data_IF_925294124186
#
_entry.id   IF_925294124186
#
_cell.length_a   1.000
_cell.length_b   1.000
_cell.length_c   1.000
_cell.angle_alpha   90.00
_cell.angle_beta   90.00
_cell.angle_gamma   90.00
#
_symmetry.space_group_name_H-M   'P 1'
#
loop_
_entity.id
_entity.type
_entity.pdbx_description
1 polymer ?
#
# COMPACT_ATOMS: atom_id res chain seq x y z
N UNK A 1 -9.50 3.22 -5.87
CA UNK A 1 -8.77 4.71 -6.10
C UNK A 1 -7.03 4.31 -5.02
N UNK A 2 -7.15 4.16 -4.18
CA UNK A 2 -6.10 4.40 -3.39
C UNK A 2 -5.01 3.38 -3.71
N UNK A 3 -5.43 1.49 -3.31
CA UNK A 3 -4.85 0.15 -3.69
C UNK A 3 -4.22 0.31 -5.68
N UNK A 4 -4.58 1.33 -6.83
CA UNK A 4 -4.43 1.23 -7.71
C UNK A 4 -3.68 2.20 -8.10
N UNK A 5 -3.41 3.55 -7.32
CA UNK A 5 -2.12 4.27 -7.00
C UNK A 5 -0.84 3.41 -6.26
N UNK A 6 -0.98 3.22 -5.25
CA UNK A 6 0.00 2.00 -4.55
C UNK A 6 0.48 1.43 -5.36
N UNK A 7 -0.11 0.06 -6.59
CA UNK A 7 0.54 -0.43 -7.72
C UNK A 7 1.23 0.20 -8.20
N UNK A 8 0.85 1.25 -8.74
CA UNK A 8 1.36 2.07 -10.00
C UNK A 8 2.46 2.58 -9.48
N UNK A 9 2.81 3.32 -8.25
CA UNK A 9 4.08 3.45 -7.54
C UNK A 9 4.83 2.13 -7.68
N UNK A 10 4.11 1.12 -7.51
CA UNK A 10 5.22 -0.04 -7.62
C UNK A 10 5.83 -0.59 -8.27
N UNK A 11 5.46 -0.51 -9.34
CA UNK A 11 5.61 -0.66 -10.80
C UNK A 11 6.44 0.69 -11.14
N UNK A 12 5.93 1.68 -10.98
CA UNK A 12 7.12 2.53 -11.31
C UNK A 12 8.67 2.47 -10.60
N UNK A 13 8.65 2.22 -9.39
CA UNK A 13 9.66 1.57 -8.43
C UNK A 13 10.84 0.53 -9.10
N UNK A 14 9.99 -0.61 -9.40
CA UNK A 14 10.50 -2.02 -9.72
C UNK A 14 11.38 -1.49 -10.80
N UNK A 15 10.18 -0.55 -12.23
CA UNK A 15 11.05 -0.55 -13.55
C UNK A 15 12.47 0.27 -13.31
N UNK A 16 12.71 1.48 -12.41
CA UNK A 16 14.09 1.63 -12.55
C UNK A 16 14.84 0.99 -11.27
N UNK A 17 14.34 0.26 -10.30
CA UNK A 17 15.41 -0.95 -10.07
C UNK A 17 16.05 -2.26 -11.09
N UNK A 18 15.80 -2.11 -12.06
CA UNK A 18 15.81 -3.31 -12.69
C UNK A 18 17.54 -3.06 -13.57
N UNK A 19 18.06 -3.74 -13.19
CA UNK A 19 19.77 -4.02 -14.25
C UNK A 19 19.20 -4.97 -15.33
N UNK A 20 19.72 -5.05 -16.68
CA UNK A 20 19.80 -5.53 -17.67
C UNK A 20 20.73 -6.53 -17.51
N UNK A 21 20.68 -7.99 -17.67
CA UNK A 21 21.14 -9.17 -17.19
C UNK A 21 20.85 -9.49 -15.42
N UNK A 22 20.39 -9.02 -14.53
CA UNK A 22 20.93 -9.26 -12.99
C UNK A 22 20.19 -10.38 -12.85
N UNK A 23 19.87 -11.26 -12.36
CA UNK A 23 19.17 -11.97 -11.54
C UNK A 23 18.39 -11.64 -10.37
N UNK A 24 18.11 -12.04 -9.36
CA UNK A 24 17.01 -11.67 -8.33
C UNK A 24 18.29 -11.90 -6.97
N UNK A 25 18.24 -10.44 -6.27
CA UNK A 25 19.28 -10.67 -5.13
C UNK A 25 18.94 -11.51 -3.97
N UNK A 26 19.29 -12.81 -4.35
CA UNK A 26 19.21 -14.13 -3.60
C UNK A 26 20.54 -14.15 -3.93
N UNK A 27 21.75 -14.90 -2.68
CA UNK A 27 22.74 -15.40 -3.15
C UNK A 27 22.79 -17.07 -3.35
N UNK A 28 23.25 -17.44 -4.34
CA UNK A 28 23.27 -18.90 -4.69
C UNK A 28 24.56 -19.51 -4.43
N UNK A 29 24.97 -20.12 -3.65
CA UNK A 29 26.07 -20.98 -3.54
C UNK A 29 26.50 -21.21 -4.69
N UNK A 30 28.07 -21.50 -5.09
CA UNK A 30 28.70 -22.01 -6.25
C UNK A 30 28.50 -21.43 -7.44
N UNK A 31 27.56 -20.04 -7.43
CA UNK A 31 27.54 -19.31 -8.30
C UNK A 31 28.49 -18.18 -8.31
N UNK A 32 29.58 -18.33 -9.06
CA UNK A 32 30.79 -17.56 -9.87
C UNK A 32 30.26 -16.52 -11.12
N UNK A 33 30.10 -15.24 -11.13
CA UNK A 33 30.02 -14.43 -12.27
C UNK A 33 28.85 -14.17 -12.34
N UNK A 34 27.72 -14.51 -11.65
CA UNK A 34 26.03 -14.06 -11.32
C UNK A 34 26.27 -12.47 -10.86
N UNK A 35 25.38 -11.42 -12.03
CA UNK A 35 24.91 -10.53 -11.50
C UNK A 35 23.90 -10.48 -11.09
N UNK A 36 23.62 -9.74 -9.94
CA UNK A 36 22.42 -9.18 -9.02
C UNK A 36 21.64 -8.07 -9.32
N UNK A 37 20.27 -8.16 -9.25
CA UNK A 37 19.41 -6.48 -9.18
C UNK A 37 20.22 -6.14 -7.69
N UNK A 38 20.15 -4.52 -7.85
CA UNK A 38 19.73 -4.34 -6.68
C UNK A 38 19.13 -5.02 -6.00
N UNK A 39 19.00 -4.84 -4.60
CA UNK A 39 18.19 -5.08 -3.32
C UNK A 39 17.46 -4.11 -2.65
N UNK A 40 18.09 -2.99 -3.03
CA UNK A 40 17.21 -1.51 -2.31
C UNK A 40 15.87 -1.58 -2.58
N UNK A 41 15.66 -1.65 -3.67
CA UNK A 41 13.99 -1.30 -4.37
C UNK A 41 13.02 -2.81 -4.04
N UNK A 42 13.81 -3.99 -4.21
CA UNK A 42 12.73 -5.08 -3.34
C UNK A 42 12.36 -4.57 -1.74
N UNK A 43 13.50 -4.11 -0.74
CA UNK A 43 13.39 -4.00 0.23
C UNK A 43 11.85 -3.14 0.75
N UNK A 44 12.24 -1.74 0.12
CA UNK A 44 11.17 -0.75 -0.12
C UNK A 44 10.09 -0.76 -0.64
N UNK A 45 9.73 -2.17 -1.62
CA UNK A 45 8.74 -2.44 -2.13
C UNK A 45 8.07 -3.59 -1.05
N UNK A 46 9.00 -4.21 -0.70
CA UNK A 46 8.17 -5.11 0.68
C UNK A 46 7.34 -4.15 1.69
N UNK A 47 8.06 -3.32 1.89
CA UNK A 47 7.60 -2.64 3.28
C UNK A 47 6.95 -1.86 3.43
N UNK A 48 6.60 -1.00 1.63
CA UNK A 48 5.73 -0.07 1.18
C UNK A 48 4.34 -0.91 1.02
N UNK A 49 4.51 -2.44 0.39
CA UNK A 49 3.24 -3.44 0.72
C UNK A 49 2.41 -3.55 2.08
N UNK A 50 3.62 -3.49 3.05
CA UNK A 50 2.72 -4.16 4.20
C UNK A 50 2.01 -2.74 4.97
N UNK A 51 2.91 -1.91 4.76
CA UNK A 51 1.99 -0.63 5.34
C UNK A 51 0.87 -0.32 4.53
N UNK A 52 0.97 -0.39 2.97
CA UNK A 52 -0.86 -0.57 2.26
C UNK A 52 -1.48 -1.08 3.06
N UNK A 53 -1.62 -2.28 3.30
CA UNK A 53 -2.56 -3.60 3.63
C UNK A 53 -2.79 -2.97 5.07
N UNK A 54 -2.03 -2.48 5.68
CA UNK A 54 -2.19 -2.19 7.06
C UNK A 54 -3.15 -0.80 7.14
N UNK A 55 -2.74 0.06 6.20
CA UNK A 55 -3.47 1.74 6.09
C UNK A 55 -4.95 1.00 5.81
N UNK A 56 -4.96 -0.03 4.39
CA UNK A 56 -6.25 -0.02 3.92
C UNK A 56 -6.98 -0.73 5.14
N UNK A 57 -6.73 -1.45 6.03
CA UNK A 57 -7.35 -2.38 6.87
C UNK A 57 -7.75 -1.22 7.91
N UNK A 58 -6.95 -0.46 8.23
CA UNK A 58 -7.75 0.95 9.16
C UNK A 58 -8.58 1.08 8.45
N UNK A 59 -8.99 1.96 6.96
CA UNK A 59 -9.37 2.51 6.90
C UNK A 59 -10.80 2.17 6.73
N UNK A 60 -10.80 0.71 6.02
CA UNK A 60 -12.50 -0.11 6.04
C UNK A 60 -12.84 0.04 7.60
N UNK A 61 -11.64 -0.30 8.68
CA UNK A 61 -12.47 -0.48 9.83
C UNK A 61 -13.32 0.76 10.56
N UNK A 62 -12.49 1.83 10.02
CA UNK A 62 -13.21 2.98 10.46
C UNK A 62 -14.42 3.35 9.27
N UNK A 63 -14.28 2.97 8.23
CA UNK A 63 -15.85 3.86 7.45
C UNK A 63 -16.66 2.42 7.98
N UNK A 64 -16.68 1.24 8.37
CA UNK A 64 -17.67 0.18 8.73
C UNK A 64 -18.05 0.97 10.35
N UNK A 65 -16.95 1.86 11.31
CA UNK A 65 -17.48 2.37 12.48
C UNK A 65 -18.45 3.57 11.66
N UNK A 66 -17.73 4.35 11.00
CA UNK A 66 -19.13 5.01 10.78
C UNK A 66 -20.24 5.04 10.34
N UNK A 67 -20.21 3.81 9.43
CA UNK A 67 -21.71 2.82 9.10
C UNK A 67 -22.37 2.88 9.96
N UNK A 68 -21.65 1.93 11.23
CA UNK A 68 -22.61 1.36 12.37
C UNK A 68 -22.92 2.82 13.47
N UNK A 69 -22.61 3.95 13.45
CA UNK A 69 -22.97 5.19 14.19
C UNK A 69 -23.40 6.07 13.56
N UNK A 70 -23.26 5.70 12.53
CA UNK A 70 -24.21 6.71 11.50
C UNK A 70 -25.32 6.49 10.66
N UNK A 71 -25.44 5.33 10.69
CA UNK A 71 -26.64 4.78 9.65
C UNK A 71 -25.76 5.05 7.95
N UNK A 72 -25.35 5.68 7.87
CA UNK A 72 -24.88 5.99 6.29
C UNK A 72 -22.93 6.38 6.00
N UNK A 73 -22.53 5.91 4.91
CA UNK A 73 -21.26 6.38 4.62
C UNK A 73 -21.19 8.04 3.80
N UNK A 74 -22.28 8.42 3.40
CA UNK A 74 -22.42 9.87 2.41
C UNK A 74 -22.05 10.88 3.51
N UNK A 75 -20.94 12.26 3.67
CA UNK A 75 -20.47 12.80 4.05
C UNK A 75 -21.32 13.85 4.67
N UNK A 76 -22.03 14.43 3.78
CA UNK A 76 -22.87 15.45 3.85
C UNK A 76 -24.36 15.01 4.97
N UNK A 77 -24.69 13.72 4.79
CA UNK A 77 -25.26 13.43 5.95
C UNK A 77 -25.09 12.94 7.30
N UNK A 78 -24.06 12.65 7.69
CA UNK A 78 -22.60 12.50 8.85
C UNK A 78 -22.84 13.93 9.04
N UNK A 79 -22.71 15.28 8.08
CA UNK A 79 -22.80 16.30 9.28
C UNK A 79 -23.85 17.14 9.44
N UNK A 80 -24.90 16.54 8.59
CA UNK A 80 -26.50 17.14 9.32
C UNK A 80 -26.78 16.24 10.53
N UNK A 81 -26.69 15.29 10.83
CA UNK A 81 -26.23 14.13 12.03
C UNK A 81 -25.95 14.88 13.03
N UNK A 82 -24.44 15.36 13.08
CA UNK A 82 -23.49 15.49 13.78
C UNK A 82 -24.16 16.90 14.24
N UNK A 83 -24.83 17.84 13.14
CA UNK A 83 -25.18 19.57 13.66
C UNK A 83 -26.97 19.35 14.38
N UNK A 84 -27.53 18.07 14.69
CA UNK A 84 -28.69 18.16 15.32
C UNK A 84 -28.26 17.27 16.70
N UNK A 85 -27.17 16.84 16.58
CA UNK A 85 -26.99 16.34 18.35
C UNK A 85 -26.81 17.60 19.49
N UNK A 86 -27.81 17.56 20.30
CA UNK A 86 -27.29 18.65 21.16
C UNK A 86 -27.07 18.38 21.96
N UNK A 87 -26.12 18.89 22.04
CA UNK A 87 -25.32 18.50 23.73
C UNK A 87 -25.61 18.83 24.48
#
# INVERSE_FOLDING_TARGET
>A
GLNIFQTSVFIFYISMGKISSGTAPILVEGAEGVVYSNPLPHVLILTAIVVGVSTTAVALALVVRIKEAYGTVEGDEISTLDNQIPF
#
